data_IF_772724928117
#
_entry.id   IF_772724928117
#
_cell.length_a   1.000
_cell.length_b   1.000
_cell.length_c   1.000
_cell.angle_alpha   90.00
_cell.angle_beta   90.00
_cell.angle_gamma   90.00
#
_symmetry.space_group_name_H-M   'P 1'
#
loop_
_entity.id
_entity.type
_entity.pdbx_description
1 polymer ?
#
# COMPACT_ATOMS: atom_id res chain seq x y z
N UNK A 1 -0.59 -11.55 3.01
CA UNK A 1 -0.45 -11.17 4.39
C UNK A 1 0.51 -9.88 4.55
N UNK A 2 0.64 -9.21 5.00
CA UNK A 2 1.58 -8.58 6.16
C UNK A 2 1.14 -7.01 7.07
N UNK A 3 1.83 -6.70 7.42
CA UNK A 3 1.69 -5.52 8.33
C UNK A 3 1.65 -3.98 8.39
N UNK A 4 2.83 -3.77 7.03
CA UNK A 4 3.35 -2.62 7.25
C UNK A 4 4.53 -2.51 7.90
N UNK A 5 4.93 -3.55 8.77
CA UNK A 5 6.12 -3.15 9.63
C UNK A 5 7.41 -3.64 8.32
N UNK A 6 8.02 -2.91 7.97
CA UNK A 6 9.07 -2.96 7.42
C UNK A 6 10.26 -3.93 8.17
N UNK A 7 10.88 -5.27 7.83
CA UNK A 7 11.83 -5.65 8.46
C UNK A 7 13.37 -5.03 7.92
N UNK A 8 13.65 -4.97 7.01
CA UNK A 8 14.91 -4.76 6.39
C UNK A 8 14.93 -3.54 4.82
N UNK A 9 16.15 -3.11 4.70
CA UNK A 9 16.14 -2.52 3.43
C UNK A 9 16.65 -3.07 2.60
N UNK A 10 16.10 -3.90 1.45
CA UNK A 10 16.35 -4.77 0.35
C UNK A 10 17.50 -3.75 -0.97
N UNK A 11 18.37 -4.22 -1.95
CA UNK A 11 18.63 -3.44 -2.29
C UNK A 11 18.40 -4.57 -4.29
N UNK A 12 18.18 -3.81 -4.75
CA UNK A 12 17.64 -4.65 -6.70
C UNK A 12 19.40 -4.30 -7.19
N UNK A 13 19.20 -5.88 -7.13
CA UNK A 13 20.55 -6.16 -7.60
C UNK A 13 20.59 -6.01 -9.24
N UNK A 14 19.34 -6.61 -9.53
CA UNK A 14 18.98 -6.70 -11.43
C UNK A 14 17.68 -6.91 -11.35
N UNK A 15 17.41 -6.51 -12.81
CA UNK A 15 16.08 -6.42 -13.51
C UNK A 15 16.36 -7.37 -14.32
N UNK A 16 15.70 -8.44 -14.68
CA UNK A 16 15.60 -8.97 -16.42
C UNK A 16 14.56 -9.14 -16.92
N UNK A 17 14.31 -8.17 -18.16
CA UNK A 17 13.26 -8.16 -18.64
C UNK A 17 13.01 -9.16 -19.66
N UNK A 18 11.93 -9.89 -19.65
CA UNK A 18 11.49 -10.85 -20.59
C UNK A 18 10.73 -10.54 -21.80
N UNK A 19 10.31 -11.30 -22.39
CA UNK A 19 8.99 -11.02 -23.43
C UNK A 19 7.26 -10.57 -22.92
N UNK A 20 7.65 -11.62 -21.76
CA UNK A 20 6.05 -11.27 -21.22
C UNK A 20 6.59 -11.68 -19.71
N UNK A 21 7.51 -11.29 -19.09
CA UNK A 21 7.56 -11.66 -17.31
C UNK A 21 9.30 -10.61 -17.30
N UNK A 22 9.12 -10.07 -16.10
CA UNK A 22 10.21 -9.07 -15.33
C UNK A 22 10.58 -9.58 -13.92
N UNK A 23 11.77 -10.18 -13.86
CA UNK A 23 12.26 -10.91 -13.03
C UNK A 23 13.41 -9.58 -12.03
N UNK A 24 13.15 -9.82 -11.12
CA UNK A 24 13.37 -8.77 -10.00
C UNK A 24 14.79 -10.02 -9.43
N UNK A 25 15.84 -8.98 -9.41
CA UNK A 25 16.84 -9.96 -7.69
C UNK A 25 17.36 -8.50 -7.23
N UNK A 26 16.37 -9.24 -5.79
CA UNK A 26 16.94 -8.22 -4.53
C UNK A 26 18.00 -9.00 -3.34
N UNK A 27 18.71 -8.09 -3.29
CA UNK A 27 19.75 -8.41 -2.29
C UNK A 27 19.34 -7.94 -1.15
N UNK A 28 19.05 -9.05 0.28
CA UNK A 28 18.69 -9.14 1.32
C UNK A 28 19.33 -10.13 2.05
N UNK A 29 18.89 -10.01 3.61
CA UNK A 29 19.40 -11.25 4.21
C UNK A 29 18.44 -11.41 5.57
N UNK A 30 17.92 -10.44 6.06
CA UNK A 30 17.19 -10.19 7.64
C UNK A 30 15.52 -11.64 6.83
N UNK A 31 14.92 -10.86 5.79
CA UNK A 31 13.90 -11.55 5.12
C UNK A 31 13.88 -12.68 4.40
N UNK A 32 15.38 -13.38 4.24
CA UNK A 32 15.59 -14.51 4.13
C UNK A 32 15.51 -15.60 4.99
N UNK A 33 16.15 -14.79 6.29
CA UNK A 33 15.74 -16.26 7.11
C UNK A 33 14.33 -16.97 7.31
N UNK A 34 14.51 -18.33 6.90
CA UNK A 34 13.54 -19.17 6.92
C UNK A 34 12.66 -18.93 6.02
N UNK A 35 12.63 -18.02 5.25
CA UNK A 35 11.98 -17.79 3.66
C UNK A 35 12.30 -18.90 2.38
N UNK A 36 11.25 -19.38 2.03
CA UNK A 36 11.43 -20.69 1.06
C UNK A 36 11.05 -20.07 -0.06
N UNK A 37 11.10 -21.00 -1.47
CA UNK A 37 10.52 -20.24 -2.86
C UNK A 37 8.94 -20.83 -2.68
N UNK A 38 8.44 -19.62 -3.39
CA UNK A 38 6.35 -19.59 -2.98
C UNK A 38 6.42 -19.09 -2.28
N UNK A 39 7.26 -18.81 -1.19
CA UNK A 39 6.57 -17.48 -0.07
C UNK A 39 6.93 -15.84 -0.58
N UNK A 40 5.93 -15.26 0.07
CA UNK A 40 5.45 -13.54 -0.47
C UNK A 40 6.43 -12.88 0.79
N UNK A 41 6.72 -12.11 -0.31
CA UNK A 41 7.79 -10.82 0.82
C UNK A 41 7.23 -9.49 -0.27
N UNK A 42 6.75 -9.00 0.66
CA UNK A 42 5.98 -7.64 0.21
C UNK A 42 7.49 -6.52 -0.22
N UNK A 43 7.98 -5.75 -1.32
CA UNK A 43 8.81 -5.04 -1.86
C UNK A 43 7.96 -4.18 -2.33
N UNK A 44 8.49 -2.53 -1.70
CA UNK A 44 7.70 -1.64 -1.29
C UNK A 44 6.22 -1.44 -1.69
N UNK A 45 5.73 -2.43 -0.68
CA UNK A 45 4.46 -2.79 -1.06
C UNK A 45 3.84 -3.63 -1.53
N UNK A 46 4.64 -3.94 -2.61
CA UNK A 46 3.91 -4.76 -3.70
C UNK A 46 4.20 -6.62 -3.17
N UNK A 47 3.05 -7.17 -3.25
CA UNK A 47 3.83 -8.41 -2.67
C UNK A 47 4.16 -9.30 -4.00
N UNK A 48 5.02 -9.93 -3.77
CA UNK A 48 5.83 -10.80 -4.46
C UNK A 48 6.25 -12.04 -4.25
N UNK A 49 5.98 -13.23 -4.76
CA UNK A 49 6.40 -14.47 -4.80
C UNK A 49 7.59 -14.57 -4.91
N UNK A 50 8.49 -15.64 -4.01
CA UNK A 50 9.68 -15.68 -4.10
C UNK A 50 10.16 -16.86 -4.85
N UNK A 51 10.67 -16.71 -6.55
CA UNK A 51 10.71 -17.44 -6.99
C UNK A 51 12.33 -18.72 -7.21
N UNK A 52 13.08 -17.95 -6.33
CA UNK A 52 14.67 -18.57 -5.79
C UNK A 52 14.71 -17.65 -4.41
N UNK A 53 15.39 -18.40 -3.50
CA UNK A 53 15.95 -17.95 -2.64
C UNK A 53 17.48 -18.66 -2.46
N UNK A 54 18.08 -17.62 -2.08
CA UNK A 54 20.06 -17.41 -1.90
C UNK A 54 20.12 -17.05 -1.01
N UNK A 55 21.45 -17.17 -0.55
CA UNK A 55 22.13 -16.77 1.14
C UNK A 55 21.87 -15.79 1.30
N UNK A 56 22.06 -14.00 -0.19
CA UNK A 56 22.34 -12.73 -0.03
C UNK A 56 21.57 -11.99 -0.75
N UNK A 57 20.42 -13.13 -1.81
CA UNK A 57 19.20 -12.29 -2.51
C UNK A 57 18.09 -13.44 -2.87
N UNK A 58 17.00 -13.23 -3.07
CA UNK A 58 16.29 -13.35 -3.66
C UNK A 58 15.68 -12.95 -5.37
N UNK A 59 15.13 -14.44 -5.78
CA UNK A 59 14.13 -13.68 -6.99
C UNK A 59 12.86 -13.70 -7.08
N UNK A 60 11.93 -12.84 -7.92
CA UNK A 60 10.86 -12.84 -8.07
C UNK A 60 10.39 -12.32 -9.39
N UNK A 61 9.44 -12.78 -9.86
CA UNK A 61 8.81 -12.51 -11.01
C UNK A 61 7.53 -11.34 -10.95
N UNK A 62 7.90 -10.18 -11.57
CA UNK A 62 6.84 -9.35 -11.97
C UNK A 62 5.69 -9.42 -12.97
N UNK A 63 4.67 -9.16 -12.75
CA UNK A 63 3.76 -9.30 -14.05
C UNK A 63 3.73 -7.77 -14.66
N UNK A 64 3.94 -7.27 -16.17
CA UNK A 64 4.01 -6.07 -16.69
C UNK A 64 3.28 -5.15 -16.52
N UNK A 65 2.07 -5.44 -16.21
CA UNK A 65 1.17 -4.33 -15.28
C UNK A 65 1.61 -3.98 -13.68
N UNK A 66 1.73 -4.71 -13.08
CA UNK A 66 2.48 -4.41 -11.70
C UNK A 66 3.65 -3.46 -11.69
N UNK A 67 4.44 -3.83 -12.82
CA UNK A 67 5.15 -2.71 -13.35
C UNK A 67 4.96 -1.35 -13.49
N UNK A 68 4.05 -1.48 -14.46
CA UNK A 68 3.40 0.06 -14.97
C UNK A 68 2.53 0.89 -13.91
N UNK A 69 1.56 0.24 -13.06
CA UNK A 69 0.76 0.02 -12.12
C UNK A 69 1.72 0.94 -10.70
N UNK A 70 2.52 0.45 -10.59
CA UNK A 70 3.47 1.10 -9.38
C UNK A 70 5.03 1.71 -9.68
N UNK A 71 5.55 2.29 -8.93
CA UNK A 71 6.73 3.06 -8.74
C UNK A 71 7.68 1.72 -9.07
N UNK A 72 7.24 0.61 -9.46
CA UNK A 72 8.33 -0.74 -10.37
C UNK A 72 9.36 -0.14 -11.14
N UNK A 73 7.97 0.97 -11.89
CA UNK A 73 9.10 1.18 -13.35
C UNK A 73 9.80 2.51 -13.49
N UNK A 74 10.06 2.70 -12.22
CA UNK A 74 11.34 3.78 -11.81
C UNK A 74 12.26 2.70 -11.47
N UNK A 75 12.75 1.50 -10.95
CA UNK A 75 13.60 0.68 -9.97
C UNK A 75 14.68 0.21 -11.25
N UNK A 76 16.13 0.72 -10.97
CA UNK A 76 17.15 0.37 -11.28
C UNK A 76 17.87 -0.70 -10.42
N UNK A 77 18.67 -1.32 -11.36
CA UNK A 77 20.18 -1.73 -10.32
C UNK A 77 20.61 -0.95 -9.21
N UNK A 78 20.53 -1.14 -7.99
CA UNK A 78 20.92 -0.29 -6.86
C UNK A 78 19.70 0.58 -6.10
N UNK A 79 18.76 0.57 -6.72
CA UNK A 79 17.64 1.13 -5.85
C UNK A 79 17.36 0.20 -4.55
N UNK A 80 17.00 1.10 -3.59
CA UNK A 80 16.87 0.43 -2.04
C UNK A 80 15.75 -0.02 -2.41
N UNK A 81 14.82 -0.95 -1.67
CA UNK A 81 13.51 -1.32 -1.35
C UNK A 81 13.31 -1.67 -0.21
N UNK A 82 12.17 -1.31 0.54
CA UNK A 82 11.35 -1.98 2.08
C UNK A 82 11.00 -2.84 1.54
N UNK A 83 11.49 -4.02 2.40
CA UNK A 83 11.03 -5.90 2.66
C UNK A 83 10.10 -6.09 3.56
N UNK A 84 9.27 -7.11 3.83
CA UNK A 84 8.62 -7.50 5.02
C UNK A 84 7.99 -9.05 4.55
N UNK A 85 8.64 -10.09 5.31
CA UNK A 85 7.74 -11.31 5.46
C UNK A 85 6.53 -11.32 5.25
N UNK A 86 5.49 -12.08 4.83
CA UNK A 86 4.07 -12.58 5.09
C UNK A 86 4.08 -12.67 6.44
N UNK A 87 3.29 -12.37 6.75
CA UNK A 87 2.68 -13.02 8.06
C UNK A 87 2.20 -14.34 8.22
N UNK A 88 2.80 -14.84 9.68
CA UNK A 88 2.49 -16.17 9.93
C UNK A 88 1.84 -16.32 11.34
N UNK A 89 0.45 -17.50 11.62
CA UNK A 89 0.36 -17.39 12.75
C UNK A 89 0.32 -16.86 14.36
N UNK A 90 1.31 -16.57 14.20
CA UNK A 90 2.53 -15.93 15.11
C UNK A 90 2.94 -14.65 15.22
N UNK A 91 2.88 -14.18 14.21
CA UNK A 91 3.10 -12.94 14.22
C UNK A 91 2.76 -11.52 14.70
N UNK A 92 3.01 -10.88 15.35
CA UNK A 92 2.49 -9.20 16.02
C UNK A 92 1.87 -8.85 14.94
N UNK A 93 0.55 -8.19 14.59
CA UNK A 93 -0.07 -7.21 14.02
C UNK A 93 0.51 -5.87 14.45
N UNK A 94 1.77 -5.72 14.12
CA UNK A 94 2.08 -4.21 14.44
C UNK A 94 1.62 -2.66 13.79
N UNK A 95 1.38 -3.24 12.61
CA UNK A 95 0.82 -1.56 11.75
C UNK A 95 -0.74 -2.19 11.87
N UNK A 96 -1.33 -2.17 10.31
CA UNK A 96 -2.55 -2.39 9.51
C UNK A 96 -2.11 -4.00 9.37
N UNK A 97 -3.75 -4.03 8.68
CA UNK A 97 -3.74 -5.46 7.36
C UNK A 97 -3.53 -4.50 6.57
N UNK A 98 -2.01 -5.28 5.89
CA UNK A 98 -1.58 -4.89 4.16
C UNK A 98 -2.04 -6.59 3.36
N UNK A 99 -2.60 -5.87 2.36
CA UNK A 99 -2.53 -6.95 1.31
C UNK A 99 -1.07 -7.17 0.33
N UNK A 100 -0.60 -6.19 0.36
CA UNK A 100 0.68 -5.82 -0.88
C UNK A 100 -0.06 -5.71 -2.08
N UNK A 101 -0.99 -4.92 -2.26
CA UNK A 101 -1.80 -4.60 -3.39
C UNK A 101 -2.20 -3.41 -3.54
N UNK A 102 -1.34 -2.73 -4.43
CA UNK A 102 -1.43 -1.17 -4.57
C UNK A 102 -2.45 -0.57 -5.36
N UNK A 103 -3.22 -0.08 -4.79
CA UNK A 103 -4.22 0.78 -5.58
C UNK A 103 -3.83 2.02 -6.11
N UNK A 104 -2.56 2.38 -6.23
CA UNK A 104 -2.01 3.33 -6.89
C UNK A 104 -0.55 4.26 -6.78
N UNK A 105 0.01 4.78 -6.80
CA UNK A 105 0.65 5.60 -7.29
C UNK A 105 0.52 7.29 -6.74
N UNK A 106 1.23 7.87 -5.72
CA UNK A 106 1.47 9.32 -5.06
C UNK A 106 2.33 9.89 -5.44
N UNK A 107 2.67 10.94 -5.05
CA UNK A 107 4.16 12.32 -5.32
C UNK A 107 3.71 12.66 -3.75
N UNK A 108 5.28 12.48 -3.27
CA UNK A 108 5.49 13.70 -2.73
C UNK A 108 5.89 15.03 -3.00
N UNK A 109 4.64 16.23 -2.59
CA UNK A 109 4.33 17.77 -3.17
C UNK A 109 5.53 18.02 -1.95
N UNK A 110 5.99 18.37 -0.95
CA UNK A 110 6.55 18.68 0.54
C UNK A 110 6.53 17.65 1.20
N UNK A 111 7.83 18.07 1.70
CA UNK A 111 9.32 16.86 2.79
C UNK A 111 9.28 18.49 4.13
N UNK A 112 9.16 17.93 5.09
CA UNK A 112 9.63 18.93 6.38
C UNK A 112 10.30 18.53 7.31
N UNK A 113 11.07 19.01 7.80
CA UNK A 113 11.17 18.04 9.48
C UNK A 113 11.50 18.97 10.51
N UNK A 114 10.17 18.70 11.56
CA UNK A 114 9.99 19.01 12.62
C UNK A 114 10.20 18.24 13.59
N UNK A 115 11.64 18.78 14.38
CA UNK A 115 12.54 18.49 15.28
C UNK A 115 12.95 17.02 15.01
N UNK A 116 12.65 15.88 15.89
CA UNK A 116 12.76 14.43 15.25
C UNK A 116 11.75 13.79 14.19
N UNK A 117 10.66 14.50 14.21
CA UNK A 117 9.76 14.09 13.36
C UNK A 117 9.94 14.66 11.61
N UNK A 118 9.80 13.65 10.40
CA UNK A 118 9.73 13.83 9.32
C UNK A 118 8.40 14.06 8.78
N UNK A 119 7.75 15.03 8.27
CA UNK A 119 6.68 15.00 7.51
C UNK A 119 6.79 15.13 6.40
N UNK A 120 6.05 14.09 5.20
CA UNK A 120 5.76 13.91 4.32
C UNK A 120 4.54 14.29 4.01
N UNK A 121 4.34 15.27 2.86
CA UNK A 121 2.61 14.93 2.15
C UNK A 121 2.58 15.06 0.46
N UNK A 122 2.26 14.29 0.13
CA UNK A 122 1.79 13.03 -0.79
C UNK A 122 0.00 13.56 -1.47
N UNK A 123 0.21 14.00 -2.97
CA UNK A 123 -0.72 14.18 -3.44
C UNK A 123 -1.06 12.86 -3.97
N UNK A 124 -2.42 12.57 -4.26
CA UNK A 124 -2.69 11.13 -4.67
C UNK A 124 -4.13 11.09 -5.47
N UNK A 125 -4.57 10.73 -6.16
CA UNK A 125 -5.51 10.55 -7.54
C UNK A 125 -7.00 10.16 -6.01
N UNK A 126 -8.08 10.85 -6.89
CA UNK A 126 -9.55 10.67 -6.03
C UNK A 126 -10.18 9.87 -5.40
N UNK A 127 -9.62 8.74 -6.60
CA UNK A 127 -9.68 7.14 -6.03
C UNK A 127 -9.31 6.55 -4.66
N UNK A 128 -7.88 7.00 -4.47
CA UNK A 128 -7.20 6.60 -3.25
C UNK A 128 -7.56 7.46 -2.29
N UNK A 129 -7.74 9.06 -2.04
CA UNK A 129 -7.68 10.23 -1.56
C UNK A 129 -9.37 9.38 -0.75
N UNK A 130 -10.41 8.85 -1.65
CA UNK A 130 -11.54 8.85 -0.68
C UNK A 130 -11.66 7.80 0.86
N UNK A 131 -10.37 7.35 0.32
CA UNK A 131 -10.71 6.04 1.47
C UNK A 131 -9.44 7.06 2.71
N UNK A 132 -8.71 8.18 2.81
CA UNK A 132 -7.86 9.01 3.62
C UNK A 132 -8.55 9.77 4.28
N UNK A 133 -8.67 9.50 5.78
CA UNK A 133 -9.16 10.04 6.90
C UNK A 133 -7.55 10.54 7.73
N UNK A 134 -8.47 11.40 8.77
CA UNK A 134 -7.39 12.02 9.98
C UNK A 134 -7.26 10.60 10.83
N UNK A 135 -6.02 10.42 10.89
CA UNK A 135 -5.71 9.52 11.93
C UNK A 135 -6.30 7.93 11.76
N UNK A 136 -6.61 8.05 10.16
CA UNK A 136 -6.45 6.57 9.43
C UNK A 136 -5.28 6.09 9.15
N UNK A 137 -5.20 4.71 8.75
CA UNK A 137 -4.36 4.09 8.38
C UNK A 137 -3.74 4.29 6.79
N UNK A 138 -2.64 4.16 6.04
CA UNK A 138 -2.34 4.33 5.02
C UNK A 138 -0.90 3.41 5.13
N UNK A 139 -0.54 2.37 3.31
CA UNK A 139 0.24 2.28 3.28
C UNK A 139 1.41 2.56 2.46
N UNK A 140 2.45 3.26 2.38
CA UNK A 140 3.50 4.14 1.64
C UNK A 140 4.88 3.21 1.30
N UNK A 141 5.06 2.55 0.09
CA UNK A 141 5.95 2.02 -0.09
C UNK A 141 6.26 0.59 0.91
N UNK A 142 5.05 0.41 1.23
CA UNK A 142 4.85 -0.75 1.77
C UNK A 142 5.15 -0.54 3.86
N UNK A 143 5.33 1.00 3.95
CA UNK A 143 5.40 1.20 5.62
C UNK A 143 3.96 1.50 5.84
N UNK A 144 2.80 0.71 7.19
CA UNK A 144 2.13 1.46 7.65
C UNK A 144 2.18 2.57 8.16
N UNK A 145 1.52 3.26 7.80
CA UNK A 145 1.53 5.39 8.69
C UNK A 145 0.31 5.55 9.18
N UNK A 146 0.50 6.31 10.21
CA UNK A 146 -0.93 7.18 10.63
C UNK A 146 -1.03 8.29 9.53
N UNK A 147 -2.11 8.31 9.18
CA UNK A 147 -2.47 10.13 8.11
C UNK A 147 -2.67 11.25 9.54
N UNK A 148 -1.94 11.85 9.04
CA UNK A 148 -1.25 13.01 10.12
C UNK A 148 -2.20 14.26 9.69
N UNK A 149 -2.78 14.25 8.66
CA UNK A 149 -3.58 15.57 8.08
C UNK A 149 -4.29 14.67 6.98
N UNK A 150 -5.38 15.06 6.51
CA UNK A 150 -6.16 14.63 5.46
C UNK A 150 -7.22 15.62 5.15
N UNK A 151 -7.47 16.23 3.87
CA UNK A 151 -8.41 17.23 3.43
C UNK A 151 -9.73 16.80 3.99
N UNK A 152 -10.66 17.53 4.75
CA UNK A 152 -12.02 17.65 4.44
C UNK A 152 -12.50 17.41 3.33
N UNK A 153 -14.18 16.55 3.27
CA UNK A 153 -14.92 16.37 2.41
C UNK A 153 -14.97 17.74 1.18
N UNK A 154 -15.27 18.93 1.64
CA UNK A 154 -15.51 19.86 1.11
C UNK A 154 -13.74 20.64 0.10
N UNK A 155 -12.65 20.09 1.02
CA UNK A 155 -11.63 20.54 0.28
C UNK A 155 -11.44 19.37 -0.69
N UNK A 156 -11.68 18.35 -0.51
CA UNK A 156 -11.46 17.55 -1.57
C UNK A 156 -12.24 17.71 -2.71
N UNK A 157 -13.81 18.10 -2.77
CA UNK A 157 -14.46 18.80 -3.63
C UNK A 157 -14.20 19.96 -4.21
N UNK A 158 -13.13 20.93 -3.87
CA UNK A 158 -12.79 22.15 -4.13
C UNK A 158 -11.14 21.43 -4.65
N UNK A 159 -10.86 20.17 -4.76
CA UNK A 159 -9.84 19.84 -5.82
C UNK A 159 -8.77 19.48 -4.86
N UNK A 160 -8.84 19.24 -3.41
CA UNK A 160 -7.37 19.27 -2.54
C UNK A 160 -7.25 17.45 -2.49
N UNK A 161 -6.35 17.48 -3.19
CA UNK A 161 -5.68 16.08 -3.37
C UNK A 161 -4.66 15.60 -2.52
N UNK A 162 -4.24 16.55 -1.86
CA UNK A 162 -2.63 16.10 -0.68
C UNK A 162 -3.09 16.13 0.81
N UNK A 163 -2.49 14.75 1.15
CA UNK A 163 -2.49 13.94 2.68
C UNK A 163 -0.91 14.68 3.24
N UNK A 164 -0.96 13.93 4.76
CA UNK A 164 0.27 14.23 5.04
C UNK A 164 0.01 13.34 6.59
N UNK A 165 1.63 12.51 6.09
CA UNK A 165 1.99 11.67 7.12
C UNK A 165 3.37 11.97 8.04
N UNK A 166 3.71 12.06 9.62
CA UNK A 166 4.58 12.61 10.15
C UNK A 166 5.59 10.81 10.75
N UNK A 167 6.60 10.75 10.16
CA UNK A 167 7.49 9.76 10.34
C UNK A 167 8.87 10.01 11.89
N UNK A 168 8.04 9.01 12.77
CA UNK A 168 9.51 9.16 13.92
C UNK A 168 10.17 8.56 13.59
N UNK A 169 11.53 8.86 14.34
CA UNK A 169 13.13 8.61 14.25
C UNK A 169 12.91 6.82 14.07
N UNK A 170 12.54 6.05 14.38
CA UNK A 170 12.82 4.69 13.96
C UNK A 170 11.92 4.49 12.93
N UNK A 171 11.04 5.22 12.49
CA UNK A 171 10.57 4.15 11.10
C UNK A 171 11.75 4.88 10.15
N UNK A 172 11.87 6.20 10.09
CA UNK A 172 13.21 6.86 9.49
C UNK A 172 14.31 5.72 9.07
N UNK A 173 14.70 5.79 10.54
CA UNK A 173 15.99 4.50 10.26
C UNK A 173 15.90 3.18 9.39
N UNK A 174 14.86 2.63 9.87
CA UNK A 174 13.90 1.25 8.90
C UNK A 174 13.83 1.40 7.87
N UNK A 175 13.57 2.72 7.23
CA UNK A 175 12.63 2.56 5.46
C UNK A 175 13.26 3.44 4.79
N UNK A 176 13.27 3.39 3.53
CA UNK A 176 13.53 4.36 2.09
C UNK A 176 12.87 5.61 2.70
N UNK A 177 11.92 5.65 3.28
CA UNK A 177 11.01 7.18 3.25
C UNK A 177 12.09 7.81 3.95
N UNK A 178 12.87 7.88 4.86
CA UNK A 178 13.80 8.75 5.04
C UNK A 178 14.92 9.07 3.97
N UNK A 179 14.82 8.59 2.74
CA UNK A 179 15.74 9.28 1.71
C UNK A 179 14.79 10.02 0.41
N UNK A 180 13.51 9.69 0.53
CA UNK A 180 12.99 9.95 -0.41
C UNK A 180 12.73 11.98 -0.53
N UNK A 181 12.37 12.34 -1.48
CA UNK A 181 12.45 13.37 -1.76
C UNK A 181 11.20 14.06 -2.54
N UNK A 182 11.03 15.21 -2.03
CA UNK A 182 9.87 15.96 -3.23
C UNK A 182 10.18 15.96 -4.80
N UNK A 183 8.79 15.34 -5.48
CA UNK A 183 9.12 15.05 -6.95
C UNK A 183 9.33 12.95 -6.64
N UNK A 184 9.30 12.57 -5.39
CA UNK A 184 9.54 11.26 -6.10
C UNK A 184 8.31 10.58 -5.95
N UNK A 185 7.96 9.39 -7.23
CA UNK A 185 7.00 8.44 -6.54
C UNK A 185 7.19 7.29 -5.91
N UNK A 186 5.56 7.61 -4.62
CA UNK A 186 5.58 6.34 -4.07
C UNK A 186 4.05 5.18 -4.32
N UNK A 187 4.39 4.00 -3.91
CA UNK A 187 3.01 3.15 -3.89
C UNK A 187 2.38 3.61 -3.06
N UNK A 188 1.29 3.10 -2.70
CA UNK A 188 -0.40 3.79 -1.73
C UNK A 188 -0.95 2.22 -2.59
N UNK A 189 -1.24 2.27 -0.74
CA UNK A 189 -2.71 0.82 -0.43
C UNK A 189 -3.05 1.68 0.67
N UNK A 190 -4.44 1.45 0.05
CA UNK A 190 -5.60 1.71 1.48
C UNK A 190 -5.62 0.91 2.09
N UNK A 191 -5.73 1.27 3.74
CA UNK A 191 -6.98 -0.07 4.22
C UNK A 191 -7.98 -1.03 3.96
N UNK A 192 -7.48 -2.14 3.55
CA UNK A 192 -8.99 -3.15 3.06
C UNK A 192 -10.24 -2.43 3.96
N UNK A 193 -10.05 -2.60 4.81
CA UNK A 193 -11.17 -2.82 6.18
C UNK A 193 -12.08 -1.30 5.60
N UNK A 194 -11.56 -0.10 5.04
CA UNK A 194 -12.33 0.96 4.14
C UNK A 194 -12.96 0.29 3.03
N UNK A 195 -12.47 -0.24 2.21
CA UNK A 195 -12.76 -0.45 1.10
C UNK A 195 -13.89 -1.64 1.40
N UNK A 196 -13.95 -2.81 1.99
CA UNK A 196 -15.10 -4.08 2.28
C UNK A 196 -16.22 -3.02 2.90
N UNK A 197 -15.99 -2.07 3.93
CA UNK A 197 -17.21 -0.84 4.54
C UNK A 197 -17.71 -0.19 3.41
N UNK A 198 -17.27 0.28 2.56
CA UNK A 198 -17.84 1.00 1.01
C UNK A 198 -18.65 -0.26 0.97
N UNK A 199 -18.40 -1.26 0.10
CA UNK A 199 -18.79 -2.27 -0.12
C UNK A 199 -19.98 -2.50 0.38
N UNK A 200 -20.05 -2.93 1.38
CA UNK A 200 -21.16 -3.57 2.36
C UNK A 200 -22.11 -2.42 2.51
N UNK A 201 -21.45 -1.30 2.70
CA UNK A 201 -22.83 0.16 2.69
C UNK A 201 -23.35 0.12 1.26
N UNK A 202 -22.97 0.12 0.37
CA UNK A 202 -23.29 0.09 -0.95
C UNK A 202 -24.55 -0.67 -1.34
N UNK A 203 -24.04 -1.68 -1.17
CA UNK A 203 -24.85 -3.02 -1.66
C UNK A 203 -25.60 -3.21 -0.44
N UNK A 204 -25.79 -3.27 0.56
CA UNK A 204 -26.98 -2.70 1.93
C UNK A 204 -27.81 -2.09 1.71
N UNK A 205 -27.75 -0.84 1.30
CA UNK A 205 -28.31 0.29 0.95
C UNK A 205 -29.26 0.07 -0.47
N UNK A 206 -28.88 -0.93 -1.49
CA UNK A 206 -29.42 -1.14 -2.32
C UNK A 206 -30.27 -2.44 -2.11
N UNK A 207 -29.91 -3.39 -1.36
CA UNK A 207 -30.65 -4.67 -0.97
C UNK A 207 -31.84 -3.71 -0.41
N UNK A 208 -31.94 -3.00 0.66
CA UNK A 208 -32.90 -2.79 1.93
C UNK A 208 -33.89 -1.54 0.63
N UNK A 209 -33.26 -0.89 -0.06
CA UNK A 209 -34.33 -0.08 -1.17
C UNK A 209 -35.32 -1.05 -2.04
N UNK A 210 -34.91 -2.34 -2.39
CA UNK A 210 -35.35 -3.59 -3.04
C UNK A 210 -36.51 -4.24 -2.77
N UNK A 211 -36.30 -4.45 -1.14
CA UNK A 211 -36.79 -5.42 -0.93
C UNK A 211 -38.25 -4.17 0.00
N UNK A 212 -37.87 -2.69 0.05
CA UNK A 212 -38.88 -2.08 0.48
C UNK A 212 -39.91 -1.89 -0.70
N UNK A 213 -39.32 -1.62 -1.83
CA UNK A 213 -40.09 -1.38 -2.93
C UNK A 213 -41.03 -2.93 -2.98
N UNK A 214 -40.29 -4.29 -2.85
CA UNK A 214 -41.04 -5.17 -3.16
C UNK A 214 -42.15 -5.34 -1.80
N UNK A 215 -42.27 -4.85 -0.73
CA UNK A 215 -42.96 -4.76 0.22
C UNK A 215 -43.98 -3.85 -0.35
N UNK A 216 -43.54 -2.83 -0.35
CA UNK A 216 -44.58 -1.65 -1.23
C UNK A 216 -45.98 -2.07 -1.98
N UNK A 217 -44.94 -3.16 -3.23
CA UNK A 217 -46.09 -3.70 -4.17
C UNK A 217 -46.33 -5.19 -3.41
N UNK A 218 -46.58 -5.61 -2.82
CA UNK A 218 -47.24 -6.67 -2.31
C UNK A 218 -48.33 -5.98 -1.27
N UNK A 219 -48.03 -5.13 -0.86
CA UNK A 219 -49.06 -4.48 -0.06
C UNK A 219 -49.91 -3.64 -0.65
N UNK A 220 -49.94 -2.96 -1.08
CA UNK A 220 -50.57 -2.39 -2.54
C UNK A 220 -51.60 -3.57 -3.17
N UNK A 221 -51.09 -5.01 -3.56
CA UNK A 221 -51.62 -5.94 -4.45
C UNK A 221 -52.61 -6.45 -3.05
N UNK A 222 -51.91 -6.60 -1.97
CA UNK A 222 -53.20 -7.30 -1.29
C UNK A 222 -54.17 -6.25 -0.59
N UNK A 223 -54.26 -5.28 -0.66
CA UNK A 223 -55.72 -4.53 -0.47
C UNK A 223 -55.84 -4.15 -1.49
N UNK A 224 -56.24 -4.80 -2.87
CA UNK A 224 -57.37 -4.80 -3.77
C UNK A 224 -58.05 -6.01 -3.53
#
# INVERSE_FOLDING_TARGET
MFTGIVEEIGTVKSIKRGAKSITLEISASKVLEGTEVGDSICTNGVCLTATTVAPSSFTADVMPQTMRMTSFSLLTPGSKVNLERALTLQSRLGGHIVSGHIDGVGKIVKREQDDTALWLWIEAPAHIMRYIIDKGSITIQGVSLTVAKAPSMQERAGGESTFAVSLIPHTQGATTLHTAKVGDTVNLENDVIAKYVENFVRNGVSAYETQTKTEAFYRDFMLK
#
